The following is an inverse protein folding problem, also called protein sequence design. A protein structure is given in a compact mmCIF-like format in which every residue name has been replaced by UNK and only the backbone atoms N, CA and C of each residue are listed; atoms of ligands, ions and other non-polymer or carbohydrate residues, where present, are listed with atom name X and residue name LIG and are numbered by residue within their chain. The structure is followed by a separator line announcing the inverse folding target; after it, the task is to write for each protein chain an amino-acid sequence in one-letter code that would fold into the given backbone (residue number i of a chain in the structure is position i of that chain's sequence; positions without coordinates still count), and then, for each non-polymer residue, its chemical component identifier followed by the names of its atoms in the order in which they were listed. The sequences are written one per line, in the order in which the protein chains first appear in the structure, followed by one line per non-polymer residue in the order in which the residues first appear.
data_IF_808328309751
#
_entry.id   IF_808328309751
#
_cell.length_a   1.000
_cell.length_b   1.000
_cell.length_c   1.000
_cell.angle_alpha   90.00
_cell.angle_beta   90.00
_cell.angle_gamma   90.00
#
_symmetry.space_group_name_H-M   'P 1'
#
loop_
_entity.id
_entity.type
_entity.pdbx_description
1 polymer ?
#
# COMPACT_ATOMS: atom_id res chain seq x y z
N UNK A 1 11.60 -10.59 19.89
CA UNK A 1 12.04 -11.85 19.39
C UNK A 1 12.98 -11.83 18.32
N UNK A 2 14.46 -10.83 18.34
CA UNK A 2 15.04 -10.34 17.36
C UNK A 2 15.47 -11.72 16.49
N UNK A 3 14.90 -12.76 16.74
CA UNK A 3 15.96 -13.83 16.29
C UNK A 3 14.85 -14.60 15.22
N UNK A 4 13.17 -14.00 15.47
CA UNK A 4 12.03 -14.88 15.15
C UNK A 4 12.24 -14.43 13.36
N UNK A 5 12.28 -15.78 12.97
CA UNK A 5 12.19 -15.19 11.19
C UNK A 5 10.70 -14.77 10.62
N UNK A 6 9.69 -15.07 11.64
CA UNK A 6 8.23 -14.03 10.98
C UNK A 6 8.59 -13.08 11.39
N UNK A 7 9.26 -12.43 12.22
CA UNK A 7 8.88 -11.27 12.88
C UNK A 7 9.97 -10.11 11.58
N UNK A 8 11.06 -10.65 11.23
CA UNK A 8 11.76 -10.40 10.07
C UNK A 8 11.30 -10.30 9.00
N UNK A 9 10.16 -11.18 8.62
CA UNK A 9 9.58 -11.05 7.28
C UNK A 9 8.50 -10.19 7.53
N UNK A 10 7.99 -9.79 8.63
CA UNK A 10 6.64 -8.90 8.73
C UNK A 10 6.79 -7.72 9.33
N UNK A 11 8.38 -6.96 9.95
CA UNK A 11 8.69 -5.48 10.09
C UNK A 11 8.92 -4.63 9.06
N UNK A 12 9.38 -5.20 7.37
CA UNK A 12 9.25 -4.27 6.51
C UNK A 12 7.51 -3.58 5.82
N UNK A 13 6.46 -4.65 6.45
CA UNK A 13 4.87 -4.21 6.40
C UNK A 13 4.95 -3.47 7.61
N UNK A 14 5.12 -3.49 8.66
CA UNK A 14 5.35 -3.13 9.82
C UNK A 14 5.19 -1.17 9.80
N UNK A 15 6.63 -0.77 9.75
CA UNK A 15 6.99 0.09 8.93
C UNK A 15 6.48 1.26 7.93
N UNK A 16 5.76 -0.30 6.70
CA UNK A 16 5.21 0.59 5.75
C UNK A 16 3.59 1.02 6.03
N UNK A 17 3.06 0.05 7.12
CA UNK A 17 1.72 0.43 7.54
C UNK A 17 2.32 1.78 8.68
N UNK A 18 3.16 2.03 9.25
CA UNK A 18 3.21 3.17 10.33
C UNK A 18 3.39 4.50 9.71
N UNK A 19 4.33 4.30 8.55
CA UNK A 19 3.94 5.38 7.46
C UNK A 19 3.30 5.50 7.28
N UNK A 20 2.02 5.13 6.38
CA UNK A 20 1.31 5.50 5.75
C UNK A 20 -0.29 6.00 7.16
N UNK A 21 -0.09 4.91 8.22
CA UNK A 21 -0.74 5.66 9.24
C UNK A 21 -0.30 7.23 9.48
N UNK A 22 0.65 7.21 9.67
CA UNK A 22 1.34 8.45 10.03
C UNK A 22 1.10 9.60 9.79
N UNK A 23 1.75 9.22 7.82
CA UNK A 23 0.67 10.23 6.83
C UNK A 23 -0.76 10.81 6.88
N UNK A 24 -1.63 9.65 7.26
CA UNK A 24 -3.02 9.63 6.84
C UNK A 24 -3.72 10.04 7.84
N UNK A 25 -3.68 9.43 9.25
CA UNK A 25 -4.24 9.97 10.33
C UNK A 25 -3.31 10.78 11.65
N UNK A 26 -2.16 11.07 11.16
CA UNK A 26 -1.52 11.96 12.33
C UNK A 26 -1.15 11.00 14.05
N UNK A 27 -1.59 11.69 14.58
CA UNK A 27 -1.41 10.96 16.12
C UNK A 27 -2.54 10.22 16.30
N UNK A 28 -3.59 10.39 15.73
CA UNK A 28 -4.61 9.12 16.00
C UNK A 28 -4.29 7.75 16.24
N UNK A 29 -3.19 7.61 15.46
CA UNK A 29 -2.94 6.10 15.91
C UNK A 29 -0.91 6.14 15.71
N UNK A 30 -0.77 5.09 17.37
CA UNK A 30 1.04 5.27 17.86
C UNK A 30 1.53 4.21 17.61
N UNK A 31 1.96 4.03 16.48
CA UNK A 31 2.79 2.39 16.30
C UNK A 31 4.10 2.39 16.63
N UNK A 32 4.35 1.25 17.93
CA UNK A 32 4.99 1.09 19.26
C UNK A 32 5.74 -0.38 19.13
N UNK A 33 6.65 -1.06 19.41
CA UNK A 33 7.68 -2.00 18.80
C UNK A 33 8.45 -2.24 20.22
N UNK A 34 8.43 -3.60 20.84
CA UNK A 34 9.14 -3.90 21.78
C UNK A 34 9.81 -5.18 21.79
N UNK A 35 11.27 -5.65 22.15
CA UNK A 35 11.54 -6.86 22.46
C UNK A 35 10.50 -7.75 23.50
N UNK A 36 10.06 -8.49 22.82
CA UNK A 36 8.88 -9.26 23.92
C UNK A 36 9.53 -10.31 24.38
N UNK A 37 10.75 -10.86 24.03
CA UNK A 37 11.75 -11.65 24.76
C UNK A 37 12.55 -11.19 25.72
N UNK A 38 12.54 -9.66 26.08
CA UNK A 38 13.17 -9.37 27.13
C UNK A 38 12.39 -8.56 28.18
N UNK A 39 10.78 -8.48 27.79
CA UNK A 39 10.11 -7.44 28.29
C UNK A 39 8.82 -8.47 29.01
N UNK A 40 7.92 -7.83 29.47
CA UNK A 40 6.73 -8.66 29.71
C UNK A 40 5.75 -7.79 29.36
N UNK A 41 4.00 -7.61 28.93
CA UNK A 41 2.98 -7.13 29.18
C UNK A 41 2.32 -7.36 30.03
N UNK A 42 1.67 -6.85 31.05
CA UNK A 42 0.84 -6.68 32.13
C UNK A 42 -0.34 -7.15 31.45
N UNK A 43 -1.17 -8.43 32.54
CA UNK A 43 -2.36 -8.23 31.62
C UNK A 43 -2.72 -9.19 30.37
N UNK A 44 -1.02 -9.24 29.86
CA UNK A 44 -1.87 -10.40 28.69
C UNK A 44 -0.45 -11.28 28.00
N UNK A 45 -0.77 -12.96 28.25
CA UNK A 45 0.44 -13.88 27.83
C UNK A 45 0.47 -14.05 26.60
N UNK A 46 1.97 -13.43 25.95
CA UNK A 46 2.55 -13.84 24.49
C UNK A 46 3.10 -15.01 24.59
N UNK A 47 2.21 -15.79 23.28
CA UNK A 47 2.19 -17.26 23.44
C UNK A 47 3.11 -17.07 22.26
N UNK A 48 3.39 -16.35 21.28
CA UNK A 48 4.38 -16.52 19.92
C UNK A 48 4.80 -15.06 19.80
N UNK A 49 5.63 -15.24 18.37
CA UNK A 49 6.01 -14.00 17.63
C UNK A 49 5.92 -14.19 16.30
N UNK A 50 5.59 -13.08 15.17
CA UNK A 50 5.32 -11.52 16.01
C UNK A 50 4.03 -11.77 16.48
N UNK A 51 3.39 -11.33 17.69
CA UNK A 51 2.05 -10.53 17.87
C UNK A 51 2.23 -9.31 18.62
N UNK A 52 0.77 -8.67 18.05
CA UNK A 52 0.69 -7.60 17.97
C UNK A 52 -0.73 -7.12 18.40
N UNK A 53 -0.36 -6.14 19.39
CA UNK A 53 -1.60 -5.83 19.97
C UNK A 53 -2.33 -4.41 19.56
N UNK A 54 -3.57 -4.02 19.21
CA UNK A 54 -3.93 -2.48 18.97
C UNK A 54 -4.65 -2.00 20.20
N UNK A 55 -4.33 -1.10 20.95
CA UNK A 55 -5.19 -0.72 22.46
C UNK A 55 -5.79 0.71 21.58
N UNK A 56 -7.12 0.17 21.84
CA UNK A 56 -8.14 1.43 21.24
C UNK A 56 -8.32 2.99 22.17
N UNK A 57 -8.50 3.94 21.75
CA UNK A 57 -8.61 5.19 22.59
C UNK A 57 -9.94 4.80 23.29
N UNK A 58 -9.93 4.70 24.49
CA UNK A 58 -10.88 5.11 25.69
C UNK A 58 -11.06 3.69 26.27
N UNK A 59 -10.58 2.73 25.77
CA UNK A 59 -11.03 1.14 25.69
C UNK A 59 -9.95 1.01 27.05
N UNK A 60 -10.49 1.08 28.18
CA UNK A 60 -9.31 1.02 29.53
C UNK A 60 -9.67 -0.38 29.97
N UNK A 61 -10.72 -0.74 30.12
CA UNK A 61 -10.75 -1.96 30.68
C UNK A 61 -11.25 -3.35 29.68
N UNK A 62 -11.49 -2.81 28.84
CA UNK A 62 -11.30 -4.70 27.48
C UNK A 62 -10.01 -5.16 27.00
N UNK A 63 -8.84 -4.23 27.32
CA UNK A 63 -8.03 -4.82 26.84
C UNK A 63 -7.63 -4.77 25.61
N UNK A 64 -6.63 -5.05 25.02
CA UNK A 64 -6.06 -5.15 24.09
C UNK A 64 -6.74 -6.23 22.62
N UNK A 65 -6.65 -5.56 21.75
CA UNK A 65 -7.16 -6.56 20.63
C UNK A 65 -6.32 -6.97 19.86
N UNK A 66 -6.24 -8.46 19.75
CA UNK A 66 -5.15 -9.13 19.05
C UNK A 66 -5.22 -9.76 17.99
N UNK A 67 -4.36 -8.73 16.88
CA UNK A 67 -4.60 -8.94 15.75
C UNK A 67 -3.22 -9.58 14.73
N UNK A 68 -2.74 -10.81 15.48
CA UNK A 68 -1.62 -11.09 15.29
C UNK A 68 -2.07 -11.85 13.93
N UNK A 69 -3.59 -12.42 13.61
CA UNK A 69 -3.74 -13.29 12.89
C UNK A 69 -3.75 -12.39 11.03
N UNK A 70 -3.15 -10.98 11.17
CA UNK A 70 -3.38 -9.79 10.25
C UNK A 70 -1.66 -9.96 9.59
N UNK A 71 -0.78 -10.74 9.94
CA UNK A 71 0.30 -10.31 10.39
C UNK A 71 1.20 -10.79 8.64
N UNK A 72 0.25 -11.36 8.10
CA UNK A 72 0.54 -12.14 6.97
C UNK A 72 0.96 -11.16 5.47
N UNK A 73 -0.13 -10.27 5.43
CA UNK A 73 -0.84 -9.25 4.70
C UNK A 73 -0.47 -7.57 4.95
N UNK A 74 0.41 -6.61 4.42
CA UNK A 74 0.17 -5.51 4.70
C UNK A 74 -1.04 -5.04 4.72
N UNK A 75 -2.10 -5.20 3.57
CA UNK A 75 -3.29 -5.12 3.52
C UNK A 75 -4.33 -5.51 4.22
N UNK A 76 -4.30 -6.43 4.59
CA UNK A 76 -5.24 -7.33 5.70
C UNK A 76 -4.56 -6.51 7.32
N UNK A 77 -2.91 -6.15 7.58
CA UNK A 77 -2.62 -5.95 8.90
C UNK A 77 -3.24 -3.88 8.82
N UNK A 78 -3.30 -3.77 7.93
CA UNK A 78 -3.98 -1.91 7.98
C UNK A 78 -5.64 -2.27 7.92
N UNK A 79 -5.94 -2.76 7.47
CA UNK A 79 -7.33 -2.66 7.29
C UNK A 79 -7.62 -3.04 8.86
N UNK A 80 -6.98 -3.94 9.21
CA UNK A 80 -7.50 -4.83 10.73
C UNK A 80 -7.10 -3.32 11.94
N UNK A 81 -5.71 -2.79 12.18
CA UNK A 81 -5.96 -1.56 12.75
C UNK A 81 -6.67 -0.36 12.62
N UNK A 82 -6.94 0.17 10.87
CA UNK A 82 -7.92 0.70 11.16
C UNK A 82 -9.56 0.61 11.60
N UNK A 83 -9.83 -1.03 11.31
CA UNK A 83 -11.17 -0.75 12.04
C UNK A 83 -11.46 -1.24 13.87
N UNK A 84 -10.54 -1.94 14.19
CA UNK A 84 -9.78 -1.77 15.87
C UNK A 84 -9.70 -0.81 16.10
N UNK A 85 -9.02 0.36 15.56
CA UNK A 85 -9.34 2.24 16.06
C UNK A 85 -10.61 2.95 15.70
N UNK A 86 -10.77 2.21 14.96
CA UNK A 86 -12.33 2.85 14.36
C UNK A 86 -11.69 4.19 13.70
N UNK A 87 -10.95 3.67 12.62
CA UNK A 87 -10.55 5.23 12.16
C UNK A 87 -11.51 5.59 10.98
N UNK A 88 -11.87 6.82 10.96
CA UNK A 88 -12.71 7.84 10.04
C UNK A 88 -11.61 8.11 8.70
N UNK A 89 -12.29 8.15 7.71
CA UNK A 89 -11.09 8.82 6.69
C UNK A 89 -10.42 10.17 6.78
N UNK A 90 -9.85 10.55 7.48
CA UNK A 90 -9.43 12.04 7.94
C UNK A 90 -8.83 11.98 6.59
N UNK A 91 -9.66 13.23 6.07
CA UNK A 91 -9.29 14.12 4.52
C UNK A 91 -8.01 14.70 4.71
N UNK A 92 -7.56 14.92 4.31
CA UNK A 92 -6.14 16.05 4.63
C UNK A 92 -6.18 17.12 3.75
N UNK A 93 -5.60 18.31 3.91
CA UNK A 93 -6.07 19.36 3.16
C UNK A 93 -4.76 19.13 2.08
N UNK A 94 -5.24 19.25 0.86
CA UNK A 94 -5.01 19.27 -0.66
C UNK A 94 -4.26 17.69 -1.36
N UNK A 95 -5.64 16.90 -0.22
CA UNK A 95 -5.78 15.33 -1.16
C UNK A 95 -6.71 15.51 -2.20
N UNK A 96 -7.93 16.03 -2.20
CA UNK A 96 -8.53 16.40 -3.30
C UNK A 96 -8.19 16.85 -4.08
N UNK A 97 -7.06 17.95 -4.37
CA UNK A 97 -6.57 18.57 -5.30
C UNK A 97 -5.74 17.47 -5.64
N UNK A 98 -4.41 16.28 -4.70
CA UNK A 98 -3.82 15.80 -5.64
C UNK A 98 -4.16 14.44 -6.36
N UNK A 99 -5.58 14.03 -6.02
CA UNK A 99 -6.28 13.08 -6.25
C UNK A 99 -7.00 13.84 -7.86
N UNK A 100 -7.07 15.13 -8.03
CA UNK A 100 -7.66 15.73 -9.58
C UNK A 100 -6.46 16.08 -10.35
N UNK A 101 -5.42 16.62 -9.72
CA UNK A 101 -4.00 16.04 -10.27
C UNK A 101 -3.68 14.85 -11.25
N UNK A 102 -3.68 13.79 -10.15
CA UNK A 102 -3.78 12.33 -10.19
C UNK A 102 -4.93 12.02 -11.63
N UNK A 103 -6.25 12.24 -11.89
CA UNK A 103 -6.90 12.06 -12.70
C UNK A 103 -6.20 12.87 -14.22
N UNK A 104 -5.88 13.62 -14.24
CA UNK A 104 -5.56 14.69 -15.40
C UNK A 104 -4.27 13.92 -15.97
N UNK A 105 -3.61 13.81 -15.00
CA UNK A 105 -2.24 12.97 -15.44
C UNK A 105 -3.02 11.73 -16.28
N UNK A 106 -3.41 10.96 -15.23
CA UNK A 106 -3.96 10.07 -15.92
C UNK A 106 -4.61 9.65 -17.46
N UNK A 107 -5.27 11.09 -17.64
CA UNK A 107 -6.34 11.28 -18.79
C UNK A 107 -5.47 11.77 -20.12
N UNK A 108 -4.32 12.71 -19.53
CA UNK A 108 -2.89 12.78 -20.35
C UNK A 108 -2.40 11.67 -20.75
N UNK A 109 -2.10 11.03 -19.98
CA UNK A 109 -1.18 9.61 -20.37
C UNK A 109 -2.24 8.56 -21.56
N UNK A 110 -3.33 8.53 -21.24
CA UNK A 110 -3.98 7.88 -22.26
C UNK A 110 -4.46 8.24 -23.16
N UNK A 111 -4.42 9.65 -23.33
CA UNK A 111 -4.54 10.85 -24.69
C UNK A 111 -3.09 10.47 -25.58
N UNK A 112 -1.93 10.46 -25.05
CA UNK A 112 -0.69 10.11 -25.35
C UNK A 112 -0.54 8.64 -25.63
N UNK A 113 -0.89 7.56 -25.12
CA UNK A 113 -1.00 6.37 -25.66
C UNK A 113 -1.96 6.11 -26.46
N UNK A 114 -3.12 6.41 -26.97
CA UNK A 114 -3.70 6.18 -27.96
C UNK A 114 -3.32 6.99 -29.12
N UNK A 115 -2.70 8.17 -29.05
CA UNK A 115 -1.48 8.74 -30.52
C UNK A 115 -0.60 8.35 -30.61
N UNK A 116 0.09 7.10 -30.04
CA UNK A 116 1.22 6.60 -29.67
C UNK A 116 0.70 5.25 -31.02
N UNK A 117 -0.43 4.77 -30.70
CA UNK A 117 -0.99 3.59 -32.05
C UNK A 117 -1.24 4.27 -33.21
N UNK A 118 -1.86 5.36 -33.10
CA UNK A 118 -2.45 5.63 -34.14
C UNK A 118 -1.44 6.13 -35.28
N UNK A 119 -0.28 6.39 -34.56
CA UNK A 119 0.94 6.71 -35.50
C UNK A 119 1.99 5.76 -35.84
N UNK A 120 1.84 4.59 -35.30
CA UNK A 120 2.44 3.55 -35.43
C UNK A 120 2.07 2.76 -36.37
N UNK A 121 0.16 2.61 -36.35
CA UNK A 121 -0.26 2.00 -37.35
C UNK A 121 -0.34 2.94 -38.80
N UNK A 122 -0.02 4.14 -38.78
CA UNK A 122 0.11 4.65 -40.08
C UNK A 122 1.62 4.62 -40.52
N UNK A 123 2.56 4.70 -40.04
CA UNK A 123 3.81 4.14 -40.20
C UNK A 123 4.40 2.34 -40.88
N UNK A 124 3.59 1.65 -39.95
CA UNK A 124 3.38 0.23 -40.47
C UNK A 124 2.80 -0.20 -42.04
N UNK A 125 1.67 0.97 -42.03
CA UNK A 125 0.93 1.03 -43.34
C UNK A 125 1.24 1.78 -44.49
N UNK A 126 2.42 2.69 -44.55
CA UNK A 126 3.43 3.11 -45.14
C UNK A 126 4.55 2.34 -45.17
N UNK A 127 5.25 1.47 -44.60
CA UNK A 127 6.03 0.62 -45.07
C UNK A 127 5.82 -0.72 -45.73
N UNK A 128 4.86 -0.65 -45.54
CA UNK A 128 3.84 -1.74 -46.55
C UNK A 128 3.44 -1.43 -48.00
N UNK A 129 3.21 0.06 -48.29
CA UNK A 129 3.18 0.22 -49.23
C UNK A 129 4.47 0.40 -50.33
N UNK A 130 5.39 1.04 -49.30
CA UNK A 130 7.04 0.70 -50.03
C UNK A 130 7.45 -0.43 -50.22
N UNK A 131 7.37 -1.42 -49.88
CA UNK A 131 7.77 -2.76 -49.87
C UNK A 131 6.59 -3.78 -50.61
N UNK A 132 5.56 -3.00 -51.20
CA UNK A 132 4.28 -3.51 -52.55
C UNK A 132 5.24 -2.90 -53.36
N UNK A 133 5.50 -1.50 -53.31
CA UNK A 133 6.01 -0.57 -54.80
C UNK A 133 7.42 -1.57 -54.88
N UNK A 134 8.54 -1.74 -54.08
CA UNK A 134 9.39 -2.19 -54.25
C UNK A 134 9.65 -3.74 -55.11
N UNK A 135 8.53 -4.22 -54.68
CA UNK A 135 8.47 -5.97 -55.00
C UNK A 135 7.58 -5.52 -56.49
N UNK A 136 7.33 -4.70 -57.15
CA UNK A 136 6.54 -4.08 -58.40
C UNK A 136 7.40 -3.93 -59.91
N UNK A 137 8.35 -3.14 -59.06
CA UNK A 137 9.69 -2.83 -59.74
C UNK A 137 10.98 -4.00 -60.05
N UNK A 138 10.67 -4.97 -59.58
CA UNK A 138 11.82 -6.10 -59.70
C UNK A 138 11.22 -7.35 -61.18
N UNK A 139 10.01 -7.03 -62.05
CA UNK A 139 9.57 -7.46 -62.39
C UNK A 139 9.66 -7.11 -63.75
#
# INVERSE_FOLDING_TARGET
APWCGHCKTFMPKYDKAAAHFDTKYGDEVVFAKMDGTANEIEGYNVQGFPTVLVYPKGVGEEGPTDVSQSTENLKDFAKEVRTTCKLSTIKREGEAEYEEAAKRFKAAVKKIKGSLYLSADALNEAAAKVEAAAANESS
#
